data_IF_672588494456
#
_entry.id   IF_672588494456
#
_cell.length_a   1.000
_cell.length_b   1.000
_cell.length_c   1.000
_cell.angle_alpha   90.00
_cell.angle_beta   90.00
_cell.angle_gamma   90.00
#
_symmetry.space_group_name_H-M   'P 1'
#
loop_
_entity.id
_entity.type
_entity.pdbx_description
1 polymer ?
#
# COMPACT_ATOMS: atom_id res chain seq x y z
N UNK A 1 -10.50 -15.60 -33.20
CA UNK A 1 -10.31 -15.43 -31.85
C UNK A 1 -9.88 -14.26 -31.40
N UNK A 2 -10.71 -13.46 -31.42
CA UNK A 2 -10.91 -12.80 -29.91
C UNK A 2 -10.42 -12.33 -28.92
N UNK A 3 -9.40 -11.66 -29.09
CA UNK A 3 -9.10 -10.46 -28.03
C UNK A 3 -9.62 -9.26 -27.79
N UNK A 4 -11.38 -9.36 -27.64
CA UNK A 4 -12.21 -8.74 -27.26
C UNK A 4 -13.20 -8.81 -25.77
N UNK A 5 -12.43 -9.09 -24.97
CA UNK A 5 -13.45 -8.14 -23.71
C UNK A 5 -13.00 -8.60 -22.29
N UNK A 6 -11.70 -7.71 -22.70
CA UNK A 6 -11.40 -6.76 -20.83
C UNK A 6 -11.80 -5.77 -20.88
N UNK A 7 -13.25 -5.13 -20.38
CA UNK A 7 -13.24 -3.98 -19.89
C UNK A 7 -11.89 -3.06 -19.41
N UNK A 8 -11.77 -2.00 -19.32
CA UNK A 8 -10.83 -1.21 -18.78
C UNK A 8 -10.87 -1.27 -17.63
N UNK A 9 -9.23 -1.39 -16.67
CA UNK A 9 -9.49 -1.84 -15.46
C UNK A 9 -10.41 -0.48 -14.58
N UNK A 10 -11.15 -0.70 -13.94
CA UNK A 10 -12.34 0.22 -13.34
C UNK A 10 -11.52 0.21 -11.96
N UNK A 11 -10.69 1.36 -11.52
CA UNK A 11 -10.39 2.05 -11.10
C UNK A 11 -10.98 2.07 -9.26
N UNK A 12 -10.76 1.57 -8.23
CA UNK A 12 -11.31 1.87 -7.02
C UNK A 12 -11.71 3.42 -6.67
N UNK A 13 -12.45 4.09 -6.29
CA UNK A 13 -12.44 5.43 -6.01
C UNK A 13 -11.64 5.70 -4.61
N UNK A 14 -11.07 6.52 -4.82
CA UNK A 14 -10.13 7.00 -3.53
C UNK A 14 -10.66 8.06 -2.40
N UNK A 15 -10.35 7.16 -1.32
CA UNK A 15 -11.23 8.08 0.49
C UNK A 15 -10.75 9.18 0.69
N UNK A 16 -9.74 9.89 -0.41
CA UNK A 16 -8.65 11.10 0.03
C UNK A 16 -8.71 12.09 -0.77
N UNK A 17 -8.92 13.10 -0.48
CA UNK A 17 -9.24 13.97 -0.64
C UNK A 17 -7.58 14.96 -1.66
N UNK A 18 -7.88 14.70 -3.04
CA UNK A 18 -6.24 15.31 -4.26
C UNK A 18 -6.57 16.60 -4.00
N UNK A 19 -5.89 17.31 -3.16
CA UNK A 19 -5.59 18.84 -2.94
C UNK A 19 -4.88 18.99 -4.23
N UNK A 20 -5.06 20.40 -4.63
CA UNK A 20 -4.95 20.68 -5.79
C UNK A 20 -2.80 21.22 -5.30
N UNK A 21 -2.03 21.14 -5.97
CA UNK A 21 -0.37 21.71 -5.73
C UNK A 21 -0.78 23.10 -5.16
N UNK A 22 -0.25 23.23 -4.18
CA UNK A 22 0.00 24.23 -3.58
C UNK A 22 1.83 25.06 -3.91
N UNK A 23 1.64 25.89 -4.10
CA UNK A 23 2.95 26.27 -4.57
C UNK A 23 3.20 27.39 -3.29
N UNK A 24 4.72 26.76 -2.56
CA UNK A 24 4.81 27.18 -1.29
C UNK A 24 6.43 26.86 -1.08
N UNK A 25 7.16 27.95 -0.28
CA UNK A 25 8.76 27.53 0.10
C UNK A 25 8.34 27.93 1.60
N UNK A 26 9.05 26.89 1.98
CA UNK A 26 8.55 26.82 3.65
C UNK A 26 10.50 26.60 3.90
N UNK A 27 10.94 27.46 4.83
CA UNK A 27 12.83 27.01 4.90
C UNK A 27 12.14 27.51 6.84
N UNK A 28 13.32 26.71 7.44
CA UNK A 28 14.00 26.86 8.55
C UNK A 28 15.22 27.24 8.56
N UNK A 29 15.49 28.89 9.24
CA UNK A 29 16.84 29.80 8.96
C UNK A 29 16.95 29.53 10.68
N UNK A 30 18.48 29.35 10.89
CA UNK A 30 19.17 29.88 12.06
C UNK A 30 19.00 31.44 12.44
N UNK A 31 19.95 31.22 13.90
CA UNK A 31 19.78 32.48 14.55
C UNK A 31 20.46 33.80 14.30
N UNK A 32 21.52 33.37 12.61
CA UNK A 32 22.28 34.48 12.04
C UNK A 32 21.72 34.52 11.07
N UNK A 33 20.11 33.74 10.17
CA UNK A 33 19.79 33.80 8.91
C UNK A 33 20.45 32.64 8.07
N UNK A 34 21.33 31.95 8.25
CA UNK A 34 21.73 30.97 7.42
C UNK A 34 20.14 29.86 7.44
N UNK A 35 20.17 29.85 5.96
CA UNK A 35 19.23 28.43 5.67
C UNK A 35 20.23 27.17 6.76
N UNK A 36 18.79 26.25 6.75
CA UNK A 36 19.51 25.40 7.84
C UNK A 36 18.27 23.98 7.00
N UNK A 37 17.12 23.98 6.77
CA UNK A 37 16.36 23.36 5.84
C UNK A 37 15.54 24.14 4.84
N UNK A 38 15.61 23.71 3.67
CA UNK A 38 14.31 24.35 2.89
C UNK A 38 13.69 23.47 2.13
N UNK A 39 12.12 23.63 2.00
CA UNK A 39 11.28 22.65 1.17
C UNK A 39 10.61 23.57 0.58
N UNK A 40 10.57 23.51 -1.34
CA UNK A 40 10.20 24.06 -2.22
C UNK A 40 9.24 23.01 -2.97
N UNK A 41 7.87 23.28 -2.92
CA UNK A 41 6.93 22.19 -3.80
C UNK A 41 7.10 23.71 -4.80
N UNK A 42 7.07 22.19 -6.20
CA UNK A 42 7.47 23.13 -7.15
C UNK A 42 6.20 24.04 -7.93
N UNK A 43 6.75 24.39 -9.00
CA UNK A 43 6.04 25.48 -9.66
C UNK A 43 4.51 25.07 -10.65
N UNK A 44 3.89 25.66 -11.18
CA UNK A 44 2.58 24.36 -12.10
C UNK A 44 3.57 24.07 -13.33
N UNK A 45 4.48 24.04 -13.89
CA UNK A 45 5.90 23.74 -14.66
C UNK A 45 5.85 22.25 -14.34
N UNK A 46 6.14 21.98 -12.99
CA UNK A 46 6.15 20.80 -12.46
C UNK A 46 5.19 20.18 -11.89
N UNK A 47 3.93 20.85 -12.06
CA UNK A 47 3.07 19.89 -11.85
C UNK A 47 2.56 18.46 -13.01
N UNK A 48 2.47 17.57 -12.12
CA UNK A 48 1.74 16.33 -13.63
C UNK A 48 0.61 16.48 -13.48
N UNK A 49 -0.01 16.48 -15.10
CA UNK A 49 -1.40 16.28 -15.30
C UNK A 49 -2.43 15.70 -13.88
N UNK A 50 -3.76 16.58 -14.07
CA UNK A 50 -4.40 16.12 -12.97
C UNK A 50 -4.72 14.36 -13.50
N UNK A 51 -5.24 13.98 -14.48
CA UNK A 51 -5.45 12.68 -14.66
C UNK A 51 -4.41 11.71 -14.08
N UNK A 52 -2.80 12.29 -14.62
CA UNK A 52 -2.30 11.28 -14.19
C UNK A 52 -2.27 11.40 -12.37
N UNK A 53 -2.55 12.45 -11.89
CA UNK A 53 -2.59 12.51 -10.48
C UNK A 53 -3.50 11.28 -10.12
N UNK A 54 -4.85 11.95 -10.38
CA UNK A 54 -5.50 10.60 -10.16
C UNK A 54 -5.49 9.18 -10.75
N UNK A 55 -4.74 8.99 -11.55
CA UNK A 55 -4.56 7.69 -11.98
C UNK A 55 -3.96 7.04 -11.02
N UNK A 56 -3.23 7.60 -10.49
CA UNK A 56 -1.64 7.31 -9.51
C UNK A 56 -2.35 7.11 -8.06
N UNK A 57 -3.42 8.25 -7.81
CA UNK A 57 -3.54 7.65 -6.48
C UNK A 57 -4.73 6.80 -6.20
N UNK A 58 -5.34 6.05 -7.52
CA UNK A 58 -6.56 5.11 -7.68
C UNK A 58 -5.62 3.98 -7.74
N UNK A 59 -4.27 4.14 -8.63
CA UNK A 59 -3.72 2.82 -8.52
C UNK A 59 -3.18 2.35 -7.30
N UNK A 60 -2.77 3.30 -6.06
CA UNK A 60 -2.30 3.40 -4.99
C UNK A 60 -3.37 3.04 -4.07
N UNK A 61 -4.37 2.97 -3.97
CA UNK A 61 -6.01 2.64 -3.30
C UNK A 61 -5.87 1.25 -3.86
N UNK A 62 -5.98 0.84 -4.97
CA UNK A 62 -6.21 -0.18 -5.38
C UNK A 62 -4.93 -1.52 -4.73
N UNK A 63 -3.85 -0.64 -4.76
CA UNK A 63 -2.55 -1.56 -4.22
C UNK A 63 -2.80 -2.11 -2.57
N UNK A 64 -3.65 -0.79 -1.66
CA UNK A 64 -3.84 -0.87 -0.55
C UNK A 64 -4.79 -2.15 -0.34
N UNK A 65 -5.61 -1.86 -1.07
CA UNK A 65 -6.67 -2.51 -0.41
C UNK A 65 -6.43 -4.33 -1.35
N UNK A 66 -6.15 -4.07 -2.31
CA UNK A 66 -5.28 -5.92 -2.52
C UNK A 66 -4.25 -6.30 -1.46
N UNK A 67 -3.87 -5.63 -0.98
CA UNK A 67 -3.24 -5.50 -0.08
C UNK A 67 -3.96 -6.57 1.44
N UNK A 68 -4.66 -5.58 1.67
CA UNK A 68 -5.12 -5.64 3.21
C UNK A 68 -6.32 -7.09 2.47
N UNK A 69 -6.56 -7.28 1.27
CA UNK A 69 -7.66 -8.62 1.46
C UNK A 69 -6.92 -9.73 1.07
N UNK A 70 -5.78 -9.64 0.43
CA UNK A 70 -4.45 -10.77 0.05
C UNK A 70 -4.32 -11.01 1.72
N UNK A 71 -3.96 -9.98 2.56
CA UNK A 71 -3.68 -10.49 3.72
C UNK A 71 -4.57 -11.18 4.71
N UNK A 72 -5.88 -11.07 4.77
CA UNK A 72 -6.62 -11.51 5.35
C UNK A 72 -6.81 -12.62 4.76
N UNK A 73 -6.82 -12.81 3.44
CA UNK A 73 -6.80 -14.73 2.73
C UNK A 73 -5.69 -15.60 4.01
N UNK A 74 -4.76 -14.88 3.52
CA UNK A 74 -3.41 -15.33 4.00
C UNK A 74 -3.33 -15.75 5.75
N UNK A 75 -4.17 -15.04 5.98
CA UNK A 75 -4.33 -14.80 7.86
C UNK A 75 -5.45 -16.03 7.89
N UNK A 76 -6.79 -16.19 7.31
CA UNK A 76 -7.60 -17.00 7.47
C UNK A 76 -6.83 -18.45 6.95
N UNK A 77 -6.10 -18.39 5.88
CA UNK A 77 -5.63 -19.67 5.62
C UNK A 77 -4.58 -20.49 6.72
N UNK A 78 -3.78 -19.77 6.83
CA UNK A 78 -2.87 -20.45 8.10
C UNK A 78 -4.05 -20.53 9.48
N UNK A 79 -4.67 -19.77 9.59
CA UNK A 79 -5.48 -20.08 10.82
C UNK A 79 -6.67 -21.13 10.29
N UNK A 80 -6.94 -21.56 9.46
CA UNK A 80 -7.93 -22.86 8.93
C UNK A 80 -6.42 -23.86 9.03
N UNK A 81 -5.43 -24.13 8.14
CA UNK A 81 -4.20 -24.83 8.79
C UNK A 81 -3.96 -25.89 10.04
N UNK A 82 -4.03 -24.73 10.68
CA UNK A 82 -3.60 -25.01 12.28
C UNK A 82 -4.79 -25.57 13.24
N UNK A 83 -5.95 -25.06 13.18
CA UNK A 83 -7.04 -25.08 13.73
C UNK A 83 -7.54 -26.40 13.31
N UNK A 84 -7.79 -26.85 11.86
CA UNK A 84 -8.79 -27.89 11.64
C UNK A 84 -8.08 -29.42 11.70
N UNK A 85 -9.08 -30.01 12.71
CA UNK A 85 -8.60 -31.19 13.42
C UNK A 85 -8.07 -32.10 12.52
N UNK A 86 -8.60 -32.22 11.38
CA UNK A 86 -7.89 -33.23 9.97
C UNK A 86 -6.30 -32.75 9.68
N UNK A 87 -5.83 -31.73 10.26
CA UNK A 87 -4.80 -31.30 9.41
C UNK A 87 -4.00 -31.46 10.21
N UNK A 88 -4.15 -31.36 12.04
CA UNK A 88 -3.96 -31.28 13.10
C UNK A 88 -2.71 -32.66 13.24
N UNK A 89 -3.17 -33.85 12.72
CA UNK A 89 -2.50 -34.84 12.64
C UNK A 89 -1.30 -35.07 11.73
N UNK A 90 -1.04 -34.13 10.80
CA UNK A 90 0.13 -33.70 9.91
C UNK A 90 0.43 -32.99 10.24
N UNK A 91 0.00 -31.32 10.77
CA UNK A 91 0.77 -30.05 10.42
C UNK A 91 0.79 -29.81 12.44
N UNK A 92 2.17 -29.55 12.83
CA UNK A 92 1.94 -29.63 13.95
C UNK A 92 2.04 -27.83 14.41
N UNK A 93 1.68 -27.05 15.18
CA UNK A 93 1.69 -26.14 15.53
C UNK A 93 3.19 -25.05 15.26
N UNK A 94 4.25 -26.36 15.23
CA UNK A 94 5.33 -25.87 15.40
C UNK A 94 6.39 -26.36 14.23
N UNK A 95 5.30 -26.29 13.65
CA UNK A 95 5.61 -26.49 11.99
C UNK A 95 6.57 -25.33 11.46
N UNK A 96 8.09 -25.26 10.59
CA UNK A 96 8.67 -24.29 10.55
C UNK A 96 8.04 -23.65 9.23
N UNK A 97 7.03 -23.85 8.59
CA UNK A 97 6.31 -23.58 7.39
C UNK A 97 5.38 -22.35 8.06
N UNK A 98 4.63 -23.17 8.97
CA UNK A 98 3.54 -22.20 9.55
C UNK A 98 4.33 -21.10 10.10
N UNK A 99 5.66 -21.36 11.04
CA UNK A 99 6.39 -20.14 11.44
C UNK A 99 6.52 -19.33 10.76
N UNK A 100 7.35 -19.52 9.40
CA UNK A 100 7.83 -18.87 8.43
C UNK A 100 6.62 -17.65 7.71
N UNK A 101 5.47 -18.42 7.69
CA UNK A 101 4.09 -17.88 7.14
C UNK A 101 3.69 -16.74 7.89
N UNK A 102 3.41 -16.82 9.44
CA UNK A 102 3.29 -15.69 10.15
C UNK A 102 4.36 -14.90 10.44
N UNK A 103 5.55 -15.43 10.68
CA UNK A 103 6.64 -13.98 10.66
C UNK A 103 6.35 -13.01 9.06
N UNK A 104 6.01 -14.25 8.05
CA UNK A 104 5.86 -12.84 6.90
C UNK A 104 4.43 -11.82 7.22
N UNK A 105 3.43 -12.78 7.61
CA UNK A 105 1.99 -12.05 7.49
C UNK A 105 2.28 -11.02 8.60
N UNK A 106 3.29 -10.94 9.61
CA UNK A 106 3.80 -9.83 10.92
C UNK A 106 4.64 -8.66 10.25
N UNK A 107 5.39 -8.91 9.35
CA UNK A 107 6.03 -8.06 8.29
C UNK A 107 5.37 -8.03 7.79
N UNK A 108 4.61 -8.23 6.76
CA UNK A 108 3.34 -7.05 5.95
C UNK A 108 2.18 -6.40 6.70
N UNK A 109 1.78 -6.59 7.83
CA UNK A 109 1.14 -6.07 8.72
C UNK A 109 2.06 -4.95 9.40
N UNK A 110 3.69 -4.69 9.08
CA UNK A 110 4.20 -3.75 9.87
C UNK A 110 4.98 -4.14 11.18
N UNK A 111 4.78 -5.22 11.96
CA UNK A 111 4.60 -5.43 13.33
C UNK A 111 5.82 -6.26 13.76
N UNK A 112 7.16 -6.31 13.06
CA UNK A 112 8.32 -6.69 13.09
C UNK A 112 9.25 -6.21 12.42
#
# INVERSE_FOLDING_TARGET
MTDQNKSPPVHTPTPWLIEPPSMGFSQITGANGELVFGLAAGGPSEKQPDAVCEANAALIVRAVNSHAELLEALENLVADMTSSAELKLYISEDDETIKAARIAIAKARGDA
#
